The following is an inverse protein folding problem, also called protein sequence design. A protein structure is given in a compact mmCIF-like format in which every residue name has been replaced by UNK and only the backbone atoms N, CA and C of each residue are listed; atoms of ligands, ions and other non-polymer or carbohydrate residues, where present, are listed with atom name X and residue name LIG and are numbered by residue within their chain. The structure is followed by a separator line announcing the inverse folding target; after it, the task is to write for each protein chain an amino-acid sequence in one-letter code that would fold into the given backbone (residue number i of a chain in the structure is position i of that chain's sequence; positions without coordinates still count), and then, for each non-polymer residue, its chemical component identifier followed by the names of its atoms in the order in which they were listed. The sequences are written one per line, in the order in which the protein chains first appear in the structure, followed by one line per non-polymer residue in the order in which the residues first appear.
data_IF_252505683503
#
_entry.id   IF_252505683503
#
_cell.length_a   1.000
_cell.length_b   1.000
_cell.length_c   1.000
_cell.angle_alpha   90.00
_cell.angle_beta   90.00
_cell.angle_gamma   90.00
#
_symmetry.space_group_name_H-M   'P 1'
#
loop_
_entity.id
_entity.type
_entity.pdbx_description
1 polymer ?
#
# COMPACT_ATOMS: atom_id res chain seq x y z
N UNK A 1 14.24 11.43 -13.79
CA UNK A 1 12.80 11.48 -14.45
C UNK A 1 11.86 11.60 -14.38
N UNK A 2 10.53 12.44 -13.91
CA UNK A 2 9.06 11.69 -13.64
C UNK A 2 8.68 10.93 -14.60
N UNK A 3 8.55 9.49 -14.53
CA UNK A 3 8.12 8.70 -15.84
C UNK A 3 6.74 8.67 -16.02
N UNK A 4 5.19 9.19 -15.38
CA UNK A 4 4.35 9.26 -15.76
C UNK A 4 3.63 10.40 -15.12
N UNK A 5 2.76 11.34 -15.53
CA UNK A 5 1.60 12.46 -15.02
C UNK A 5 0.73 12.02 -13.89
N UNK A 6 -0.29 10.88 -14.45
CA UNK A 6 -0.89 11.00 -13.60
C UNK A 6 -0.86 9.00 -12.94
N UNK A 7 -0.47 8.14 -13.70
CA UNK A 7 -1.03 6.89 -13.48
C UNK A 7 -0.45 6.05 -12.28
N UNK A 8 0.97 6.36 -12.11
CA UNK A 8 1.48 6.05 -10.87
C UNK A 8 1.69 4.65 -11.31
N UNK A 9 1.22 3.62 -9.98
CA UNK A 9 1.89 2.69 -9.86
C UNK A 9 0.23 1.42 -10.75
N UNK A 10 -0.32 2.21 -11.00
CA UNK A 10 -1.53 1.74 -11.81
C UNK A 10 -0.97 1.54 -13.59
N UNK A 11 0.35 2.01 -13.68
CA UNK A 11 0.80 2.04 -14.62
C UNK A 11 0.85 0.98 -15.66
N UNK A 12 1.38 -0.04 -14.38
CA UNK A 12 1.43 -1.39 -14.43
C UNK A 12 0.43 -2.61 -15.73
N UNK A 13 -1.06 -1.62 -15.55
CA UNK A 13 -1.76 -2.30 -16.21
C UNK A 13 -2.21 -1.72 -17.75
N UNK A 14 -1.35 -0.96 -18.03
CA UNK A 14 -1.24 -0.64 -19.45
C UNK A 14 -2.50 0.64 -19.47
N UNK A 15 -2.99 0.41 -20.99
CA UNK A 15 -4.29 1.13 -21.59
C UNK A 15 -5.38 0.01 -21.16
N UNK A 16 -5.36 -1.02 -20.49
CA UNK A 16 -6.84 -1.54 -20.35
C UNK A 16 -6.98 -1.62 -18.85
N UNK A 17 -8.85 -1.99 -18.73
CA UNK A 17 -9.66 -1.93 -17.61
C UNK A 17 -9.96 -0.23 -17.53
N UNK A 18 -9.93 0.21 -18.40
CA UNK A 18 -10.64 1.60 -18.30
C UNK A 18 -10.17 2.87 -17.46
N UNK A 19 -10.26 4.11 -17.22
CA UNK A 19 -9.47 5.44 -16.21
C UNK A 19 -10.11 4.51 -15.00
N UNK A 20 -11.62 5.11 -14.94
CA UNK A 20 -12.26 4.68 -13.41
C UNK A 20 -12.35 3.79 -12.20
N UNK A 21 -12.00 2.96 -13.11
CA UNK A 21 -11.15 1.22 -12.66
C UNK A 21 -10.06 1.48 -11.90
N UNK A 22 -8.89 1.91 -12.67
CA UNK A 22 -7.56 2.58 -12.33
C UNK A 22 -7.59 3.33 -11.51
N UNK A 23 -8.40 4.31 -10.80
CA UNK A 23 -8.39 5.28 -10.33
C UNK A 23 -8.74 4.84 -8.87
N UNK A 24 -9.82 4.19 -8.87
CA UNK A 24 -10.07 3.50 -7.61
C UNK A 24 -8.81 2.08 -7.11
N UNK A 25 -7.70 1.37 -8.12
CA UNK A 25 -7.29 0.37 -7.67
C UNK A 25 -6.61 1.67 -7.18
N UNK A 26 -5.71 2.62 -7.96
CA UNK A 26 -4.46 3.21 -7.77
C UNK A 26 -4.58 3.64 -5.67
N UNK A 27 -5.84 3.82 -5.48
CA UNK A 27 -5.97 4.32 -4.01
C UNK A 27 -5.67 3.41 -3.20
N UNK A 28 -5.92 1.88 -3.58
CA UNK A 28 -5.46 0.65 -2.98
C UNK A 28 -4.78 -0.15 -3.07
N UNK A 29 -3.90 0.54 -4.24
CA UNK A 29 -2.69 0.27 -4.20
C UNK A 29 -1.50 1.03 -3.54
N UNK A 30 -1.66 2.41 -3.70
CA UNK A 30 -1.10 2.87 -2.77
C UNK A 30 -1.34 2.99 -1.19
N UNK A 31 -2.04 2.65 -0.63
CA UNK A 31 -2.11 2.33 0.99
C UNK A 31 -1.60 0.81 1.19
N UNK A 32 -2.30 -0.08 0.31
CA UNK A 32 -1.79 -1.44 1.07
C UNK A 32 0.37 -1.62 0.95
N UNK A 33 0.81 -0.68 -0.01
CA UNK A 33 2.28 -0.17 -0.73
C UNK A 33 3.14 0.45 0.51
N UNK A 34 2.09 1.50 1.40
CA UNK A 34 2.67 2.25 2.13
C UNK A 34 2.97 1.87 3.20
N UNK A 35 4.08 2.44 3.77
CA UNK A 35 4.90 1.94 5.26
C UNK A 35 4.08 2.88 6.19
N UNK A 36 3.69 2.38 7.25
CA UNK A 36 3.25 2.66 8.28
C UNK A 36 3.70 3.26 9.69
N UNK A 37 3.40 4.11 10.90
CA UNK A 37 3.81 4.28 11.89
C UNK A 37 3.77 2.74 12.65
N UNK A 38 4.19 2.60 13.20
CA UNK A 38 4.07 1.19 14.24
C UNK A 38 3.59 1.93 15.90
N UNK A 39 2.55 1.90 16.20
CA UNK A 39 2.09 1.89 17.37
C UNK A 39 3.40 1.70 18.30
N UNK A 40 3.62 0.22 18.46
CA UNK A 40 4.05 -0.20 19.73
C UNK A 40 6.29 0.28 19.28
N UNK A 41 6.67 0.76 18.11
CA UNK A 41 7.88 1.07 18.31
C UNK A 41 8.50 2.35 17.82
N UNK A 42 7.49 3.24 17.52
CA UNK A 42 7.39 4.26 16.59
C UNK A 42 7.54 4.31 15.36
N UNK A 43 8.34 3.58 14.79
CA UNK A 43 8.92 4.11 13.64
C UNK A 43 7.83 3.32 12.55
N UNK A 44 8.34 4.10 11.52
CA UNK A 44 7.54 3.66 10.33
C UNK A 44 8.17 2.74 9.54
N UNK A 45 7.64 1.70 9.89
CA UNK A 45 8.29 0.41 9.48
C UNK A 45 7.18 -1.06 9.00
N UNK A 46 5.75 -0.55 9.83
CA UNK A 46 4.90 -1.50 9.16
C UNK A 46 4.90 -1.28 7.94
N UNK A 47 4.19 -2.74 7.25
CA UNK A 47 4.09 -3.18 6.09
C UNK A 47 3.26 -4.30 6.19
N UNK A 48 2.22 -4.38 4.87
CA UNK A 48 1.33 -5.57 5.34
C UNK A 48 1.95 -6.85 4.80
N UNK A 49 1.88 -8.13 4.94
CA UNK A 49 2.23 -9.27 4.71
C UNK A 49 0.80 -9.88 3.76
N UNK A 50 -0.23 -10.23 4.51
CA UNK A 50 -1.49 -10.60 3.94
C UNK A 50 -2.56 -10.02 4.19
N UNK A 51 -3.56 -9.96 3.61
CA UNK A 51 -5.40 -9.55 4.09
C UNK A 51 -5.28 -9.64 5.58
N UNK A 52 -5.32 -8.33 6.14
CA UNK A 52 -5.72 -7.84 7.43
C UNK A 52 -4.33 -8.42 8.33
N UNK A 53 -3.20 -8.98 7.64
CA UNK A 53 -1.86 -8.97 8.94
C UNK A 53 -0.93 -7.48 8.27
N UNK A 54 -0.46 -7.20 9.33
CA UNK A 54 0.10 -6.19 9.27
C UNK A 54 1.76 -6.93 10.05
N UNK A 55 3.05 -6.55 9.63
CA UNK A 55 4.43 -6.72 10.44
C UNK A 55 4.99 -5.50 10.35
N UNK A 56 5.65 -5.58 11.55
CA UNK A 56 7.30 -4.32 11.51
C UNK A 56 8.37 -4.67 11.66
N UNK A 57 8.83 -4.27 10.76
CA UNK A 57 10.40 -4.84 10.28
C UNK A 57 11.47 -4.30 11.21
N UNK A 58 10.73 -3.52 12.03
CA UNK A 58 11.96 -3.08 13.52
C UNK A 58 11.58 -4.01 14.39
N UNK A 59 10.45 -3.85 14.99
CA UNK A 59 10.00 -4.54 16.28
C UNK A 59 9.74 -5.97 16.25
N UNK A 60 9.89 -6.53 14.96
CA UNK A 60 8.66 -7.56 14.82
C UNK A 60 7.37 -8.26 15.29
N UNK A 61 6.82 -7.06 15.76
CA UNK A 61 5.49 -7.46 16.05
C UNK A 61 4.54 -7.25 14.68
N UNK A 62 2.99 -8.88 14.56
CA UNK A 62 2.87 -8.93 13.59
C UNK A 62 1.16 -8.49 14.60
N UNK A 63 0.31 -7.66 13.49
CA UNK A 63 -1.20 -7.38 14.44
C UNK A 63 -2.04 -7.32 12.90
N UNK A 64 -3.09 -7.59 13.46
CA UNK A 64 -4.13 -7.76 12.90
C UNK A 64 -4.87 -6.53 12.60
N UNK A 65 -5.17 -6.08 11.49
CA UNK A 65 -5.74 -4.57 10.31
C UNK A 65 -6.65 -4.70 8.86
N UNK A 66 -6.78 -3.39 9.03
CA UNK A 66 -7.42 -3.71 7.88
C UNK A 66 -6.88 -4.22 6.38
N UNK A 67 -7.98 -4.64 5.56
CA UNK A 67 -7.09 -4.75 4.17
C UNK A 67 -6.38 -4.65 3.41
N UNK A 68 -6.64 -2.96 3.42
CA UNK A 68 -5.70 -2.12 2.60
C UNK A 68 -4.75 -0.99 3.21
N UNK A 69 -5.53 -0.96 4.46
CA UNK A 69 -5.07 0.04 5.66
C UNK A 69 -4.64 0.13 6.65
N UNK A 70 -3.53 0.13 6.93
CA UNK A 70 -2.97 -0.14 8.86
C UNK A 70 -3.65 1.09 9.53
#
# INVERSE_FOLDING_TARGET
AKRTKKVGIVGKYGTRYGASLRKMVKKIEISQHAKYTCSFCGKTKMKRRAVGIWHCGSCMKTVAGGAWTY
#
